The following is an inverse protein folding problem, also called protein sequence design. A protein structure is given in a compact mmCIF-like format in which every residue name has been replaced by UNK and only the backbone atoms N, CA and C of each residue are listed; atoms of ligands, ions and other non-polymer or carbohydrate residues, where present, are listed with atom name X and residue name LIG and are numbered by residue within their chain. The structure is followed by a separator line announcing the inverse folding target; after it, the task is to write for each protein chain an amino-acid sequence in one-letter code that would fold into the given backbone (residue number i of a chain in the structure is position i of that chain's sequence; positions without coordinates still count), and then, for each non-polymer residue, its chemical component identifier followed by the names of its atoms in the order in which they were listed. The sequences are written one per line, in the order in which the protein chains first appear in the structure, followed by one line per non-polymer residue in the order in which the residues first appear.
data_IF_550043145083
#
_entry.id   IF_550043145083
#
_cell.length_a   1.000
_cell.length_b   1.000
_cell.length_c   1.000
_cell.angle_alpha   90.00
_cell.angle_beta   90.00
_cell.angle_gamma   90.00
#
_symmetry.space_group_name_H-M   'P 1'
#
loop_
_entity.id
_entity.type
_entity.pdbx_description
1 polymer ?
#
# COMPACT_ATOMS: atom_id res chain seq x y z
N UNK A 1 9.47 4.06 -12.80
CA UNK A 1 8.37 3.04 -12.63
C UNK A 1 7.13 4.15 -12.86
N UNK A 2 6.10 3.56 -13.41
CA UNK A 2 4.93 4.43 -13.14
C UNK A 2 3.92 3.69 -12.03
N UNK A 3 3.76 3.90 -10.94
CA UNK A 3 2.88 3.02 -10.19
C UNK A 3 1.54 3.57 -10.64
N UNK A 4 1.24 4.74 -11.60
CA UNK A 4 -0.45 4.44 -11.65
C UNK A 4 -0.81 3.38 -12.92
N UNK A 5 0.33 3.14 -13.48
CA UNK A 5 0.19 2.05 -14.52
C UNK A 5 0.36 0.69 -13.98
N UNK A 6 1.18 0.45 -12.45
CA UNK A 6 1.05 -0.95 -12.60
C UNK A 6 -0.59 -0.94 -11.49
N UNK A 7 -0.84 0.48 -10.43
CA UNK A 7 -1.73 -0.17 -9.97
C UNK A 7 -2.92 -0.39 -10.64
N UNK A 8 -3.06 0.05 -11.67
CA UNK A 8 -3.74 -0.12 -13.02
C UNK A 8 -4.17 -1.59 -13.29
N UNK A 9 -3.06 -2.13 -13.79
CA UNK A 9 -2.97 -3.24 -14.05
C UNK A 9 -2.93 -4.29 -12.97
N UNK A 10 -2.95 -3.80 -11.78
CA UNK A 10 -3.39 -4.90 -10.07
C UNK A 10 -4.65 -4.53 -10.10
N UNK A 11 -5.38 -3.42 -10.44
CA UNK A 11 -6.95 -3.56 -10.15
C UNK A 11 -7.38 -4.20 -11.35
N UNK A 12 -7.00 -4.52 -12.30
CA UNK A 12 -7.22 -5.14 -13.92
C UNK A 12 -7.10 -7.13 -13.34
N UNK A 13 -6.08 -7.26 -12.75
CA UNK A 13 -5.89 -8.59 -12.50
C UNK A 13 -6.55 -9.09 -11.37
N UNK A 14 -7.26 -8.15 -10.57
CA UNK A 14 -8.22 -8.09 -9.33
C UNK A 14 -9.63 -7.99 -10.26
N UNK A 15 -10.03 -8.21 -11.30
CA UNK A 15 -11.26 -7.69 -12.06
C UNK A 15 -11.98 -6.85 -11.63
N UNK A 16 -11.69 -5.86 -11.02
CA UNK A 16 -12.10 -4.50 -9.92
C UNK A 16 -12.42 -3.36 -11.52
N UNK A 17 -13.36 -2.76 -11.71
CA UNK A 17 -13.69 -1.33 -12.55
C UNK A 17 -12.78 -0.44 -12.14
N UNK A 18 -11.80 0.12 -13.08
CA UNK A 18 -10.79 1.37 -12.41
C UNK A 18 -12.00 2.25 -11.70
N UNK A 19 -11.69 2.91 -10.25
CA UNK A 19 -12.58 4.06 -9.64
C UNK A 19 -11.23 4.88 -9.11
N UNK A 20 -12.09 6.16 -8.67
CA UNK A 20 -11.42 7.09 -7.78
C UNK A 20 -11.13 6.61 -6.45
N UNK A 21 -11.99 5.72 -5.80
CA UNK A 21 -11.40 4.97 -4.42
C UNK A 21 -12.19 3.85 -4.48
N UNK A 22 -12.16 3.05 -3.04
CA UNK A 22 -12.08 1.27 -3.35
C UNK A 22 -12.07 0.81 -1.87
N UNK A 23 -13.04 0.10 -1.92
CA UNK A 23 -14.03 -0.86 -0.87
C UNK A 23 -12.76 -1.44 -0.17
N UNK A 24 -12.97 -1.28 1.39
CA UNK A 24 -11.75 -2.57 2.10
C UNK A 24 -11.29 -3.69 1.66
N UNK A 25 -12.84 -4.16 1.24
CA UNK A 25 -12.24 -5.94 0.04
C UNK A 25 -11.72 -5.56 -1.13
N UNK A 26 -12.06 -4.71 -1.95
CA UNK A 26 -11.33 -4.34 -2.81
C UNK A 26 -10.83 -3.97 -2.95
N UNK A 27 -9.45 -3.14 -1.59
CA UNK A 27 -7.89 -3.20 -1.53
C UNK A 27 -7.54 -4.12 -1.40
N UNK A 28 -8.22 -5.18 -0.18
CA UNK A 28 -7.48 -6.25 -0.14
C UNK A 28 -7.74 -7.36 -1.67
N UNK A 29 -8.11 -7.73 -2.38
CA UNK A 29 -8.16 -7.93 -3.62
C UNK A 29 -7.02 -7.56 -4.18
N UNK A 30 -6.77 -5.86 -4.71
CA UNK A 30 -5.78 -5.40 -5.06
C UNK A 30 -4.35 -5.81 -4.71
N UNK A 31 -4.22 -5.47 -3.51
CA UNK A 31 -2.72 -6.01 -2.51
C UNK A 31 -2.79 -6.59 -2.70
N UNK A 32 -3.72 -7.97 -2.77
CA UNK A 32 -3.24 -9.57 -1.83
C UNK A 32 -3.25 -9.85 -0.39
N UNK A 33 -3.90 -8.73 0.40
CA UNK A 33 -3.86 -8.79 1.98
C UNK A 33 -5.07 -9.49 2.00
N UNK A 34 -4.94 -9.62 3.91
CA UNK A 34 -6.28 -9.91 4.51
C UNK A 34 -6.69 -8.76 5.10
N UNK A 35 -8.25 -8.57 5.54
CA UNK A 35 -9.06 -8.05 5.88
C UNK A 35 -8.49 -7.29 7.44
N UNK A 36 -7.60 -8.39 8.01
CA UNK A 36 -7.66 -7.86 9.06
C UNK A 36 -6.03 -7.02 9.01
N UNK A 37 -4.98 -7.35 8.18
CA UNK A 37 -3.97 -6.93 7.79
C UNK A 37 -4.26 -5.42 7.46
N UNK A 38 -5.31 -5.24 6.46
CA UNK A 38 -6.06 -3.90 5.59
C UNK A 38 -6.67 -2.81 7.14
N UNK A 39 -6.76 -3.72 8.03
CA UNK A 39 -7.41 -2.77 9.17
C UNK A 39 -6.34 -2.23 9.84
N UNK A 40 -5.36 -3.09 10.25
CA UNK A 40 -3.96 -2.45 10.98
C UNK A 40 -3.81 -1.67 10.39
N UNK A 41 -3.36 -1.56 9.13
CA UNK A 41 -2.64 -0.87 8.12
C UNK A 41 -3.47 0.46 8.40
N UNK A 42 -4.58 0.60 7.98
CA UNK A 42 -5.37 1.85 8.32
C UNK A 42 -5.40 2.48 9.85
N UNK A 43 -5.28 1.59 10.73
CA UNK A 43 -5.20 2.11 11.91
C UNK A 43 -3.89 2.25 12.41
N UNK A 44 -3.12 2.07 11.80
CA UNK A 44 -1.46 2.67 11.63
C UNK A 44 -1.04 3.38 11.09
N UNK A 45 -2.16 4.03 10.26
CA UNK A 45 -1.79 5.44 9.59
C UNK A 45 -1.53 6.62 10.47
N UNK A 46 -0.75 7.24 10.44
CA UNK A 46 -0.18 8.68 10.99
C UNK A 46 0.72 9.41 10.23
N UNK A 47 -0.07 10.43 9.96
CA UNK A 47 1.14 11.70 9.46
C UNK A 47 1.78 12.01 10.20
N UNK A 48 3.04 12.47 9.62
CA UNK A 48 4.12 13.11 10.08
C UNK A 48 4.17 14.44 10.18
N UNK A 49 4.02 15.13 11.10
CA UNK A 49 3.64 17.02 11.24
C UNK A 49 4.49 17.53 10.11
N UNK A 50 5.47 17.09 10.29
CA UNK A 50 6.49 18.20 9.29
C UNK A 50 6.47 17.67 7.81
N UNK A 51 6.03 16.65 7.40
CA UNK A 51 6.37 16.14 6.22
C UNK A 51 4.50 15.41 5.50
N UNK A 52 3.72 15.53 6.33
CA UNK A 52 2.87 14.94 5.81
C UNK A 52 2.63 13.77 5.34
N UNK A 53 3.79 13.15 5.13
CA UNK A 53 3.95 11.51 5.11
C UNK A 53 3.49 10.54 6.29
N UNK A 54 2.89 9.35 5.96
CA UNK A 54 2.73 8.42 6.99
C UNK A 54 4.12 7.96 7.54
N UNK A 55 4.51 8.41 8.93
CA UNK A 55 5.23 7.58 9.73
C UNK A 55 6.00 5.98 9.57
N UNK A 56 4.47 5.63 9.16
CA UNK A 56 5.02 3.99 8.67
C UNK A 56 4.46 3.96 7.36
N UNK A 57 5.28 3.46 6.38
CA UNK A 57 5.38 3.36 4.91
C UNK A 57 4.76 2.61 4.76
N UNK A 58 4.32 1.14 5.51
CA UNK A 58 3.23 0.30 4.72
C UNK A 58 1.81 0.48 5.55
N UNK A 59 1.89 1.73 5.76
CA UNK A 59 0.07 2.25 6.41
C UNK A 59 -0.59 2.67 5.52
N UNK A 60 -1.86 2.94 5.13
CA UNK A 60 -3.10 3.41 4.49
C UNK A 60 -3.64 4.44 4.74
N UNK A 61 -3.93 5.39 4.43
CA UNK A 61 -5.12 6.91 4.36
C UNK A 61 -6.69 5.79 3.85
N UNK A 62 -7.41 6.42 4.70
CA UNK A 62 -8.30 5.90 4.42
C UNK A 62 -9.67 7.15 5.10
N UNK A 63 -10.73 7.05 4.20
CA UNK A 63 -11.68 7.90 4.97
C UNK A 63 -12.97 7.51 4.91
N UNK A 64 -14.29 7.45 5.30
CA UNK A 64 -15.34 7.46 5.90
C UNK A 64 -16.22 8.38 4.82
N UNK A 65 -17.16 7.51 3.75
CA UNK A 65 -17.68 7.81 2.65
C UNK A 65 -18.87 7.58 3.12
N UNK A 66 -20.01 8.38 4.08
CA UNK A 66 -21.32 7.97 4.92
C UNK A 66 -20.61 6.94 5.90
N UNK A 67 -21.43 5.67 5.31
CA UNK A 67 -20.76 4.87 6.48
C UNK A 67 -19.41 3.32 6.10
N UNK A 68 -18.74 3.67 4.93
CA UNK A 68 -18.42 2.72 4.25
C UNK A 68 -16.78 3.57 4.46
N UNK A 69 -15.67 2.85 4.32
CA UNK A 69 -14.34 2.74 4.93
C UNK A 69 -13.96 2.53 3.59
N UNK A 70 -12.97 3.65 3.23
CA UNK A 70 -12.54 3.65 1.64
C UNK A 70 -10.86 3.98 1.28
N UNK A 71 -10.57 3.49 0.34
CA UNK A 71 -8.85 4.51 -0.11
C UNK A 71 -8.92 4.99 -0.98
N UNK A 72 -8.46 6.10 -1.43
CA UNK A 72 -8.14 6.60 -2.46
C UNK A 72 -7.23 6.10 -3.56
N UNK A 73 -7.64 6.05 -4.65
CA UNK A 73 -6.75 5.72 -5.97
C UNK A 73 -5.06 6.20 -5.50
N UNK A 74 -5.34 7.28 -5.80
CA UNK A 74 -3.93 8.58 -5.51
C UNK A 74 -3.27 7.90 -4.22
N UNK A 75 -3.63 7.31 -2.72
CA UNK A 75 -3.33 6.81 -1.73
C UNK A 75 -2.58 5.23 -2.09
N UNK A 76 -3.45 4.59 -2.36
CA UNK A 76 -2.75 3.73 -2.86
C UNK A 76 -1.68 3.54 -4.34
N UNK A 77 -1.38 4.49 -4.85
CA UNK A 77 -0.69 5.03 -5.80
C UNK A 77 0.57 5.25 -4.71
N UNK A 78 0.33 5.93 -3.62
CA UNK A 78 1.40 6.81 -2.62
C UNK A 78 1.89 5.70 -1.72
N UNK A 79 1.21 4.35 -1.78
CA UNK A 79 1.73 3.50 -0.83
C UNK A 79 2.60 2.81 -1.45
N UNK A 80 2.17 1.97 -3.04
CA UNK A 80 2.85 1.09 -3.96
C UNK A 80 4.34 2.07 -3.88
N UNK A 81 4.10 3.25 -4.30
CA UNK A 81 5.71 3.89 -3.65
C UNK A 81 6.50 4.01 -3.02
N UNK A 82 5.95 4.44 -1.43
CA UNK A 82 6.48 4.11 -0.73
C UNK A 82 7.30 3.03 0.15
N UNK A 83 6.56 1.83 -0.56
CA UNK A 83 6.74 0.29 0.17
C UNK A 83 7.95 -0.56 -0.83
N UNK A 84 8.00 0.30 -2.10
CA UNK A 84 9.08 0.18 -3.14
C UNK A 84 10.30 0.85 -2.90
N UNK A 85 10.05 1.99 -2.47
CA UNK A 85 11.03 3.08 -1.60
C UNK A 85 11.91 2.00 -0.43
N UNK A 86 11.37 1.66 0.26
CA UNK A 86 11.29 0.66 1.89
C UNK A 86 12.39 -0.55 1.05
N UNK A 87 11.92 -1.21 0.35
CA UNK A 87 12.41 -2.12 0.43
C UNK A 87 13.39 -2.09 -0.56
N UNK A 88 14.13 -0.96 -1.50
CA UNK A 88 15.08 -0.80 -1.68
C UNK A 88 16.43 -0.19 -0.92
N UNK A 89 15.40 0.49 0.45
CA UNK A 89 16.41 0.82 0.98
C UNK A 89 16.77 0.17 2.03
N UNK A 90 15.55 -0.87 2.75
CA UNK A 90 16.20 -1.81 3.76
C UNK A 90 15.50 -3.48 3.49
N UNK A 91 15.42 -3.80 2.27
CA UNK A 91 15.46 -4.90 1.30
C UNK A 91 16.66 -5.61 1.48
N UNK A 92 17.04 -6.86 2.07
CA UNK A 92 18.06 -7.46 2.39
C UNK A 92 19.04 -7.67 1.06
N UNK A 93 20.24 -6.90 1.32
CA UNK A 93 21.50 -7.06 0.14
C UNK A 93 21.70 -8.63 -0.14
N UNK A 94 21.63 -9.15 -1.64
CA UNK A 94 22.07 -10.11 -1.81
C UNK A 94 23.34 -10.83 -1.52
N UNK A 95 24.27 -9.60 -0.98
CA UNK A 95 25.58 -9.51 -0.39
C UNK A 95 25.76 -10.32 0.72
N UNK A 96 24.75 -10.12 1.57
CA UNK A 96 24.17 -10.59 3.20
C UNK A 96 23.59 -11.59 3.36
N UNK A 97 23.09 -12.51 2.39
CA UNK A 97 22.63 -13.89 2.55
C UNK A 97 23.41 -14.93 1.94
N UNK A 98 24.65 -14.00 1.28
CA UNK A 98 25.88 -15.15 0.78
C UNK A 98 26.64 -15.71 2.54
N UNK A 99 26.47 -14.94 3.13
CA UNK A 99 27.38 -15.10 4.59
C UNK A 99 26.72 -16.34 5.64
N UNK A 100 26.19 -16.64 4.98
CA UNK A 100 25.11 -17.69 6.35
C UNK A 100 25.24 -18.97 5.53
N UNK A 101 25.82 -18.87 3.98
CA UNK A 101 26.16 -20.54 3.46
C UNK A 101 27.50 -20.98 4.05
N UNK A 102 27.72 -21.65 5.24
CA UNK A 102 28.82 -22.25 5.42
C UNK A 102 28.46 -23.51 6.29
#
# INVERSE_FOLDING_TARGET
MDFKKQLTEMIQAAGIPKRGSYRPMEVCAILGISPRQFWYMCEAWEPDPATGQPLKAASLDSFLLRRERRVRFDELVSYLKRNHAYQRKYGPDPQQMRLFDY
#
